data_IF_570332325109
#
_entry.id   IF_570332325109
#
_cell.length_a   1.000
_cell.length_b   1.000
_cell.length_c   1.000
_cell.angle_alpha   90.00
_cell.angle_beta   90.00
_cell.angle_gamma   90.00
#
_symmetry.space_group_name_H-M   'P 1'
#
loop_
_entity.id
_entity.type
_entity.pdbx_description
1 polymer ?
#
# COMPACT_ATOMS: atom_id res chain seq x y z
N UNK A 1 49.54 -43.33 -58.36
CA UNK A 1 48.13 -42.80 -57.86
C UNK A 1 48.67 -42.57 -56.39
N UNK A 2 48.03 -41.29 -56.08
CA UNK A 2 48.52 -40.39 -55.19
C UNK A 2 48.39 -38.89 -55.52
N UNK A 3 46.79 -38.57 -55.38
CA UNK A 3 46.50 -37.22 -55.52
C UNK A 3 46.42 -36.41 -53.58
N UNK A 4 47.44 -35.68 -53.21
CA UNK A 4 47.06 -34.86 -51.61
C UNK A 4 46.56 -33.57 -51.62
N UNK A 5 45.21 -33.34 -51.68
CA UNK A 5 44.18 -32.50 -51.83
C UNK A 5 44.15 -31.85 -50.52
N UNK A 6 45.03 -30.69 -50.41
CA UNK A 6 45.24 -29.55 -49.19
C UNK A 6 44.08 -28.79 -48.69
N UNK A 7 43.75 -28.80 -47.46
CA UNK A 7 42.14 -27.62 -46.67
C UNK A 7 42.52 -26.71 -46.81
N UNK A 8 41.42 -25.99 -47.23
CA UNK A 8 41.72 -24.19 -47.20
C UNK A 8 41.05 -24.05 -45.67
N UNK A 9 41.87 -22.76 -45.96
CA UNK A 9 41.77 -21.54 -44.43
C UNK A 9 40.53 -21.90 -43.70
N UNK A 10 39.92 -22.07 -42.64
CA UNK A 10 38.63 -22.00 -41.91
C UNK A 10 38.86 -20.27 -41.68
N UNK A 11 38.07 -19.65 -42.25
CA UNK A 11 37.74 -18.08 -42.46
C UNK A 11 37.33 -17.87 -40.46
N UNK A 12 38.08 -16.54 -40.03
CA UNK A 12 37.82 -16.45 -38.57
C UNK A 12 36.59 -15.93 -38.22
N UNK A 13 36.17 -14.89 -39.55
CA UNK A 13 35.08 -14.15 -39.47
C UNK A 13 33.56 -15.42 -39.27
N UNK A 14 33.67 -16.95 -40.13
CA UNK A 14 32.65 -17.71 -40.07
C UNK A 14 32.27 -18.38 -38.65
N UNK A 15 33.42 -18.45 -37.99
CA UNK A 15 33.92 -18.94 -36.88
C UNK A 15 33.01 -18.22 -35.35
N UNK A 16 33.54 -16.60 -35.67
CA UNK A 16 32.88 -15.67 -35.16
C UNK A 16 31.09 -15.87 -35.10
N UNK A 17 30.88 -15.27 -35.93
CA UNK A 17 29.51 -15.97 -36.51
C UNK A 17 28.49 -16.65 -35.83
N UNK A 18 29.36 -17.96 -36.12
CA UNK A 18 28.53 -19.08 -35.36
C UNK A 18 28.70 -18.94 -33.76
N UNK A 19 29.55 -18.50 -33.21
CA UNK A 19 29.77 -18.12 -32.01
C UNK A 19 28.81 -17.05 -31.07
N UNK A 20 28.51 -16.37 -32.25
CA UNK A 20 27.59 -15.65 -31.95
C UNK A 20 26.23 -15.99 -31.96
N UNK A 21 25.75 -16.46 -33.07
CA UNK A 21 24.45 -17.14 -33.24
C UNK A 21 24.39 -17.90 -31.48
N UNK A 22 25.24 -19.24 -31.19
CA UNK A 22 25.14 -19.87 -30.12
C UNK A 22 24.86 -18.83 -28.96
N UNK A 23 25.34 -17.76 -28.85
CA UNK A 23 25.69 -17.14 -27.63
C UNK A 23 23.90 -16.81 -27.79
N UNK A 24 23.68 -16.33 -28.57
CA UNK A 24 22.30 -15.74 -28.79
C UNK A 24 21.35 -16.41 -28.50
N UNK A 25 21.17 -17.91 -28.65
CA UNK A 25 20.04 -18.79 -29.02
C UNK A 25 20.16 -19.41 -27.39
N UNK A 26 21.55 -19.23 -26.77
CA UNK A 26 21.77 -19.78 -25.49
C UNK A 26 21.14 -18.75 -24.14
N UNK A 27 21.15 -17.18 -24.23
CA UNK A 27 20.34 -16.48 -24.00
C UNK A 27 19.02 -16.44 -24.32
N UNK A 28 18.92 -16.86 -25.22
CA UNK A 28 17.31 -17.08 -25.53
C UNK A 28 16.85 -18.58 -24.39
N UNK A 29 17.21 -19.43 -24.58
CA UNK A 29 16.64 -20.61 -24.22
C UNK A 29 16.29 -20.30 -22.60
N UNK A 30 17.82 -19.36 -22.14
CA UNK A 30 17.71 -19.37 -20.70
C UNK A 30 16.72 -18.30 -20.41
N UNK A 31 16.48 -17.26 -21.06
CA UNK A 31 15.37 -16.74 -20.51
C UNK A 31 14.21 -17.04 -20.49
N UNK A 32 13.52 -18.35 -21.65
CA UNK A 32 12.42 -19.39 -21.68
C UNK A 32 12.42 -19.46 -20.49
N UNK A 33 13.29 -20.16 -20.17
CA UNK A 33 13.50 -21.52 -18.66
C UNK A 33 13.03 -20.62 -17.76
N UNK A 34 13.34 -19.08 -17.05
CA UNK A 34 13.06 -18.38 -16.32
C UNK A 34 11.34 -17.75 -16.03
N UNK A 35 10.92 -17.98 -17.33
CA UNK A 35 9.52 -17.84 -17.65
C UNK A 35 8.55 -19.11 -17.31
N UNK A 36 9.08 -20.08 -17.43
CA UNK A 36 8.65 -21.30 -16.92
C UNK A 36 8.67 -21.40 -15.57
N UNK A 37 7.68 -21.18 -15.02
CA UNK A 37 7.53 -20.82 -13.57
C UNK A 37 6.75 -22.51 -12.97
N UNK A 38 7.06 -23.08 -12.18
CA UNK A 38 7.12 -24.51 -11.78
C UNK A 38 5.82 -24.60 -11.45
N UNK A 39 4.35 -25.39 -11.92
CA UNK A 39 2.56 -25.23 -12.10
C UNK A 39 2.60 -26.21 -11.21
N UNK A 40 3.10 -26.59 -10.41
CA UNK A 40 2.73 -27.12 -9.46
C UNK A 40 2.39 -26.33 -7.56
N UNK A 41 3.06 -25.35 -7.77
CA UNK A 41 3.40 -24.31 -6.29
C UNK A 41 1.44 -23.89 -5.79
N UNK A 42 0.60 -23.92 -4.63
CA UNK A 42 -0.47 -23.75 -4.27
C UNK A 42 -0.82 -22.61 -4.83
N UNK A 43 -1.99 -21.86 -5.09
CA UNK A 43 -2.41 -19.98 -5.56
C UNK A 43 -1.25 -19.24 -4.59
N UNK A 44 -0.74 -18.35 -5.30
CA UNK A 44 0.06 -17.49 -3.94
C UNK A 44 -0.87 -17.33 -3.18
N UNK A 45 -0.22 -17.20 -1.97
CA UNK A 45 -1.03 -16.27 -0.89
C UNK A 45 -0.47 -15.67 0.29
N UNK A 46 -1.22 -14.03 0.23
CA UNK A 46 -0.39 -13.71 1.52
C UNK A 46 -0.32 -14.23 3.04
N UNK A 47 0.95 -14.32 3.57
CA UNK A 47 1.43 -14.92 4.52
C UNK A 47 0.25 -13.98 5.96
N UNK A 48 0.25 -14.96 7.03
CA UNK A 48 -0.73 -14.13 7.50
C UNK A 48 0.01 -13.23 8.71
N UNK A 49 1.59 -13.18 9.04
CA UNK A 49 2.53 -12.32 8.95
C UNK A 49 2.29 -11.18 8.45
N UNK A 50 2.71 -11.13 7.03
CA UNK A 50 2.10 -10.23 6.20
C UNK A 50 0.72 -9.60 6.12
N UNK A 51 -0.58 -10.57 6.19
CA UNK A 51 -1.42 -9.77 6.14
C UNK A 51 -1.81 -9.14 7.66
N UNK A 52 -1.36 -8.72 8.68
CA UNK A 52 -1.03 -7.95 9.82
C UNK A 52 -0.62 -6.90 9.81
N UNK A 53 0.46 -6.80 8.73
CA UNK A 53 1.54 -6.10 8.78
C UNK A 53 0.81 -4.78 7.71
N UNK A 54 -0.24 -5.27 6.35
CA UNK A 54 -1.17 -4.55 5.75
C UNK A 54 -2.05 -4.27 5.91
N UNK A 55 -2.73 -4.80 7.04
CA UNK A 55 -3.63 -4.47 8.33
C UNK A 55 -3.33 -3.06 8.93
N UNK A 56 -1.90 -3.17 9.84
CA UNK A 56 -1.62 -1.89 10.72
C UNK A 56 -1.19 -0.69 9.50
N UNK A 57 -1.24 -1.18 8.13
CA UNK A 57 -0.50 0.37 7.16
C UNK A 57 -1.96 0.82 7.29
N UNK A 58 -3.19 -0.27 6.73
CA UNK A 58 -5.00 -0.27 6.29
C UNK A 58 -5.28 0.59 7.25
N UNK A 59 -5.32 0.56 8.50
CA UNK A 59 -5.77 1.11 9.45
C UNK A 59 -5.52 2.85 9.28
N UNK A 60 -3.97 3.04 9.10
CA UNK A 60 -3.67 4.44 9.34
C UNK A 60 -3.95 5.39 7.77
N UNK A 61 -4.61 4.03 6.87
CA UNK A 61 -5.21 5.13 5.44
C UNK A 61 -6.44 4.81 5.64
N UNK A 62 -7.52 3.93 6.52
CA UNK A 62 -8.40 3.84 6.64
C UNK A 62 -9.11 5.57 7.66
N UNK A 63 -8.10 5.72 8.46
CA UNK A 63 -8.29 6.67 9.03
C UNK A 63 -7.94 7.85 8.22
N UNK A 64 -7.47 8.11 7.10
CA UNK A 64 -7.26 9.25 6.09
C UNK A 64 -8.93 9.03 5.44
N UNK A 65 -8.85 8.19 5.23
CA UNK A 65 -10.14 8.05 4.58
C UNK A 65 -11.32 8.36 4.82
N UNK A 66 -12.04 8.33 6.13
CA UNK A 66 -12.61 9.25 7.04
C UNK A 66 -12.95 10.62 7.05
N UNK A 67 -11.51 11.11 6.79
CA UNK A 67 -11.17 12.46 6.97
C UNK A 67 -12.11 13.50 5.69
N UNK A 68 -11.88 12.18 4.43
CA UNK A 68 -12.90 13.16 3.16
C UNK A 68 -13.99 13.34 3.51
N UNK A 69 -15.30 13.68 4.34
CA UNK A 69 -15.89 14.36 4.63
C UNK A 69 -15.32 15.55 4.80
N UNK A 70 -14.49 15.60 6.57
CA UNK A 70 -13.93 16.89 6.64
C UNK A 70 -13.33 18.04 5.30
N UNK A 71 -12.67 16.96 4.85
CA UNK A 71 -11.52 17.69 3.54
C UNK A 71 -13.05 18.11 2.17
N UNK A 72 -14.30 17.49 2.07
CA UNK A 72 -15.49 17.94 0.91
C UNK A 72 -15.42 19.55 1.53
N UNK A 73 -16.35 19.46 3.37
CA UNK A 73 -16.09 21.19 4.04
C UNK A 73 -14.86 22.36 3.78
N UNK A 74 -14.13 21.72 3.76
CA UNK A 74 -12.59 22.31 3.55
C UNK A 74 -13.05 23.47 2.13
N UNK A 75 -12.92 22.34 1.44
CA UNK A 75 -12.85 22.77 -0.53
C UNK A 75 -14.44 23.14 -0.54
N UNK A 76 -15.04 22.82 -0.68
CA UNK A 76 -16.85 23.72 -0.37
C UNK A 76 -16.51 25.36 0.09
N UNK A 77 -15.77 25.80 1.12
CA UNK A 77 -16.12 26.59 2.10
C UNK A 77 -14.53 27.53 1.54
N UNK A 78 -14.28 27.00 0.39
CA UNK A 78 -12.57 27.67 0.37
C UNK A 78 -11.37 27.67 1.53
N UNK A 79 -11.39 26.98 2.10
CA UNK A 79 -10.86 26.84 3.48
C UNK A 79 -9.18 26.66 2.84
N UNK A 80 -8.44 27.09 1.93
CA UNK A 80 -7.10 26.94 1.76
C UNK A 80 -6.28 26.93 2.36
N UNK A 81 -6.23 27.32 3.96
CA UNK A 81 -4.84 26.89 4.57
C UNK A 81 -5.58 25.70 5.45
N UNK A 82 -6.72 25.22 5.95
CA UNK A 82 -7.02 24.00 6.52
C UNK A 82 -7.01 23.18 5.83
N UNK A 83 -7.13 22.92 4.14
CA UNK A 83 -6.92 21.99 3.51
C UNK A 83 -6.12 21.75 3.37
N UNK A 84 -4.83 22.57 3.06
CA UNK A 84 -3.09 22.22 3.16
C UNK A 84 -3.14 21.58 4.40
N UNK A 85 -3.40 22.04 5.55
CA UNK A 85 -2.94 21.47 6.80
C UNK A 85 -3.82 20.19 7.40
N UNK A 86 -4.40 19.46 6.44
CA UNK A 86 -5.46 18.35 6.41
C UNK A 86 -4.30 17.64 5.91
N UNK A 87 -4.08 17.92 4.75
CA UNK A 87 -3.04 17.05 3.42
C UNK A 87 -1.75 16.64 3.99
N UNK A 88 -1.36 17.76 5.00
CA UNK A 88 0.28 17.78 5.23
C UNK A 88 -0.01 17.18 7.10
N UNK A 89 -0.83 17.14 7.94
CA UNK A 89 -1.00 16.98 9.18
C UNK A 89 -1.53 15.55 8.99
N UNK A 90 -3.13 15.34 9.23
CA UNK A 90 -3.56 14.08 9.57
C UNK A 90 -3.26 12.98 7.96
N UNK A 91 -3.13 13.23 6.94
CA UNK A 91 -3.00 12.65 5.41
C UNK A 91 -1.73 12.41 4.94
N UNK A 92 -0.43 13.24 5.80
CA UNK A 92 0.70 12.92 4.99
C UNK A 92 1.57 11.69 5.07
N UNK A 93 1.14 10.73 5.55
CA UNK A 93 1.96 9.10 6.09
C UNK A 93 1.09 8.51 4.83
N UNK A 94 -0.26 8.66 4.13
CA UNK A 94 -0.91 8.40 3.43
C UNK A 94 0.36 7.56 1.87
N UNK A 95 1.04 8.46 2.05
CA UNK A 95 2.67 7.91 0.66
C UNK A 95 2.99 7.02 1.02
N UNK A 96 3.50 6.55 2.71
CA UNK A 96 4.31 5.92 3.18
C UNK A 96 3.56 4.66 3.12
N UNK A 97 2.17 4.65 3.77
CA UNK A 97 1.10 3.55 4.20
C UNK A 97 0.73 3.00 2.71
N UNK A 98 0.66 3.52 1.92
CA UNK A 98 0.19 2.48 0.57
C UNK A 98 1.75 2.21 0.05
N UNK A 99 2.74 2.49 0.06
CA UNK A 99 4.03 1.71 -0.34
C UNK A 99 4.35 0.60 0.49
N UNK A 100 4.07 0.77 1.94
CA UNK A 100 4.31 -0.34 2.56
C UNK A 100 2.97 -1.93 2.47
N UNK A 101 1.81 -1.27 2.05
CA UNK A 101 1.05 -1.86 1.64
C UNK A 101 1.43 -2.80 0.30
N UNK A 102 1.57 -2.17 -0.89
CA UNK A 102 2.09 -2.39 -1.91
C UNK A 102 3.48 -3.61 -2.23
N UNK A 103 4.36 -3.26 -1.47
CA UNK A 103 5.60 -4.04 -1.21
C UNK A 103 5.32 -5.60 -0.62
N UNK A 104 4.11 -5.74 0.38
CA UNK A 104 3.32 -7.15 0.94
C UNK A 104 2.44 -7.53 0.31
N UNK A 105 1.93 -7.03 -0.85
CA UNK A 105 0.94 -7.51 -1.74
C UNK A 105 1.35 -9.04 -2.78
N UNK A 106 0.51 -9.75 -3.54
CA UNK A 106 1.38 -10.37 -4.16
C UNK A 106 1.65 -10.27 -5.37
N UNK A 107 2.93 -10.46 -6.41
CA UNK A 107 3.47 -10.11 -6.86
C UNK A 107 2.79 -9.52 -8.62
N UNK A 108 1.38 -10.32 -8.03
CA UNK A 108 0.85 -10.01 -9.47
C UNK A 108 -0.20 -8.71 -9.19
N UNK A 109 -0.62 -8.26 -7.92
CA UNK A 109 -1.03 -7.17 -7.73
C UNK A 109 -0.37 -6.01 -7.38
N UNK A 110 1.01 -6.04 -7.68
CA UNK A 110 1.55 -4.50 -6.70
C UNK A 110 1.58 -3.68 -7.77
N UNK A 111 1.91 -4.03 -8.85
CA UNK A 111 1.63 -3.07 -10.25
C UNK A 111 0.23 -2.00 -10.44
N UNK A 112 -0.82 -2.76 -9.75
CA UNK A 112 -2.16 -2.33 -10.49
C UNK A 112 -2.36 -1.54 -9.02
N UNK A 113 -1.52 -1.81 -7.81
CA UNK A 113 -1.84 -1.11 -6.57
C UNK A 113 -1.19 0.06 -6.32
N UNK A 114 0.65 0.17 -7.53
CA UNK A 114 1.51 1.48 -7.17
C UNK A 114 1.14 2.34 -7.85
N UNK A 115 0.24 1.39 -9.46
CA UNK A 115 -0.49 2.91 -10.35
C UNK A 115 -1.66 3.51 -9.92
N UNK A 116 -2.27 2.60 -8.76
CA UNK A 116 -3.57 3.53 -7.98
C UNK A 116 -3.14 4.57 -6.91
N UNK A 117 -1.82 3.79 -5.90
CA UNK A 117 -1.42 4.68 -5.23
C UNK A 117 -0.44 6.10 -5.91
N UNK A 118 0.28 5.81 -7.12
CA UNK A 118 0.55 6.68 -7.85
C UNK A 118 -0.31 8.51 -8.03
N UNK A 119 -1.55 7.51 -8.48
CA UNK A 119 -2.57 8.70 -9.04
C UNK A 119 -3.04 9.06 -8.17
N UNK A 120 -3.64 8.18 -6.58
CA UNK A 120 -3.64 9.18 -5.28
C UNK A 120 -3.26 10.87 -5.05
N UNK A 121 -1.75 10.00 -4.74
CA UNK A 121 -0.56 11.08 -4.22
C UNK A 121 -0.30 11.83 -5.40
N UNK A 122 -0.63 11.86 -6.81
CA UNK A 122 -0.81 12.84 -7.88
C UNK A 122 -1.78 13.28 -7.43
N UNK A 123 -3.44 13.36 -7.45
CA UNK A 123 -4.56 13.79 -6.90
C UNK A 123 -4.28 15.20 -5.84
N UNK A 124 -3.65 14.49 -4.97
CA UNK A 124 -3.37 14.81 -2.92
C UNK A 124 -2.16 16.24 -3.15
N UNK A 125 -1.41 16.44 -4.59
CA UNK A 125 -0.38 17.19 -4.83
C UNK A 125 -1.06 18.06 -5.92
N UNK A 126 -1.84 17.50 -6.75
CA UNK A 126 -2.66 18.67 -7.38
C UNK A 126 -3.76 19.53 -6.78
N UNK A 127 -4.36 19.12 -5.50
CA UNK A 127 -5.57 19.71 -4.49
C UNK A 127 -4.36 20.85 -3.80
N UNK A 128 -3.31 20.15 -3.13
CA UNK A 128 -2.18 21.49 -2.50
C UNK A 128 -2.23 22.31 -3.17
N UNK A 129 -1.62 21.88 -4.67
CA UNK A 129 -1.17 22.92 -5.36
C UNK A 129 -2.34 24.12 -5.60
N UNK A 130 -3.93 23.35 -5.89
CA UNK A 130 -4.89 24.32 -5.99
C UNK A 130 -5.19 24.95 -4.85
N UNK A 131 -5.36 24.21 -3.89
CA UNK A 131 -5.16 25.39 -2.51
C UNK A 131 -4.29 26.45 -2.00
N UNK A 132 -2.75 26.27 -2.65
CA UNK A 132 -1.71 27.15 -2.58
C UNK A 132 -2.02 28.38 -3.43
N UNK A 133 -2.55 28.22 -5.06
CA UNK A 133 -2.98 28.84 -5.75
C UNK A 133 -3.98 29.66 -5.68
N UNK A 134 -5.33 29.27 -4.64
CA UNK A 134 -6.11 29.72 -4.07
C UNK A 134 -7.22 29.55 -5.69
N UNK A 135 -7.34 28.39 -6.52
CA UNK A 135 -8.07 28.27 -7.37
C UNK A 135 -8.81 27.34 -7.29
N UNK A 136 -10.47 28.13 -7.16
CA UNK A 136 -11.14 26.97 -6.58
C UNK A 136 -11.84 25.88 -7.34
N UNK A 137 -11.91 26.73 -8.25
CA UNK A 137 -12.37 25.90 -9.29
C UNK A 137 -11.37 24.26 -9.39
N UNK A 138 -10.00 24.46 -10.11
CA UNK A 138 -9.76 23.00 -9.54
C UNK A 138 -9.36 22.30 -8.07
N UNK A 139 -9.44 23.86 -7.05
CA UNK A 139 -9.80 22.70 -6.43
C UNK A 139 -11.29 21.64 -5.65
N UNK A 140 -12.18 22.00 -6.41
CA UNK A 140 -13.00 21.09 -5.99
C UNK A 140 -13.34 20.07 -7.07
N UNK A 141 -12.17 20.00 -8.66
CA UNK A 141 -11.73 18.83 -9.32
C UNK A 141 -11.42 18.36 -8.70
N UNK A 142 -9.79 19.12 -8.19
CA UNK A 142 -9.04 17.78 -7.82
C UNK A 142 -9.72 17.35 -6.05
N UNK A 143 -10.51 17.87 -5.58
CA UNK A 143 -11.27 17.18 -4.56
C UNK A 143 -11.70 15.72 -4.87
N UNK A 144 -12.58 15.84 -5.97
CA UNK A 144 -12.93 14.65 -6.66
C UNK A 144 -12.38 13.31 -6.88
N UNK A 145 -10.90 13.92 -7.65
CA UNK A 145 -10.32 13.19 -7.92
C UNK A 145 -9.37 11.97 -6.59
N UNK A 146 -9.02 13.14 -5.27
CA UNK A 146 -8.37 12.45 -4.33
C UNK A 146 -9.85 11.54 -3.90
N UNK A 147 -11.22 11.72 -3.67
CA UNK A 147 -12.25 10.71 -3.52
C UNK A 147 -12.63 9.65 -3.94
N UNK A 148 -11.82 9.75 -5.18
CA UNK A 148 -12.17 8.56 -6.49
C UNK A 148 -10.87 7.91 -5.94
N UNK A 149 -10.10 8.69 -6.22
CA UNK A 149 -8.18 7.83 -5.33
C UNK A 149 -8.50 7.09 -4.41
N UNK A 150 -9.38 7.62 -3.32
CA UNK A 150 -9.17 6.65 -2.33
C UNK A 150 -9.91 5.55 -2.29
N UNK A 151 -10.96 5.68 -2.79
CA UNK A 151 -12.30 4.40 -3.04
C UNK A 151 -11.41 3.48 -4.02
N UNK A 152 -10.83 3.92 -5.41
CA UNK A 152 -9.73 3.23 -6.22
C UNK A 152 -9.01 2.26 -5.38
N UNK A 153 -8.39 2.77 -4.68
CA UNK A 153 -7.01 2.39 -3.72
C UNK A 153 -7.43 1.71 -2.60
N UNK A 154 -8.51 1.47 -1.87
CA UNK A 154 -9.24 1.05 -1.54
C UNK A 154 -9.57 -0.51 -1.87
N UNK A 155 -9.62 -0.86 -3.23
CA UNK A 155 -9.82 -2.19 -3.85
C UNK A 155 -8.76 -3.02 -4.03
N UNK A 156 -7.62 -2.65 -3.67
CA UNK A 156 -6.32 -3.26 -3.73
C UNK A 156 -5.98 -3.96 -2.61
N UNK A 157 -6.54 -3.14 -1.69
CA UNK A 157 -6.50 -4.15 -0.38
C UNK A 157 -7.44 -4.94 0.36
N UNK A 158 -6.22 -6.26 0.38
CA UNK A 158 -7.04 -7.14 1.33
C UNK A 158 -8.28 -7.32 1.82
N UNK A 159 -9.33 -7.93 1.87
CA UNK A 159 -10.46 -7.39 2.40
C UNK A 159 -10.02 -8.17 4.07
N UNK A 160 -9.63 -9.25 4.22
CA UNK A 160 -9.12 -9.49 5.07
C UNK A 160 -8.41 -8.68 5.95
N UNK A 161 -7.46 -7.88 5.57
CA UNK A 161 -6.66 -6.65 6.16
C UNK A 161 -7.58 -5.57 6.56
N UNK A 162 -8.72 -5.42 5.61
CA UNK A 162 -9.51 -4.21 6.15
C UNK A 162 -10.27 -4.59 7.19
N UNK A 163 -10.92 -5.69 7.55
CA UNK A 163 -11.19 -6.57 8.79
C UNK A 163 -10.43 -6.46 10.09
N UNK A 164 -9.23 -6.77 9.31
CA UNK A 164 -8.27 -6.37 10.73
C UNK A 164 -8.27 -5.43 11.12
N UNK A 165 -7.98 -4.35 10.10
CA UNK A 165 -7.55 -3.04 10.18
C UNK A 165 -9.03 -2.31 11.72
N UNK A 166 -9.85 -2.53 11.25
CA UNK A 166 -11.03 -2.05 11.72
C UNK A 166 -11.08 -2.26 13.28
N UNK A 167 -11.03 -3.97 13.17
CA UNK A 167 -10.88 -4.84 14.88
C UNK A 167 -9.23 -3.65 15.43
N UNK A 168 -8.42 -3.32 14.30
CA UNK A 168 -7.39 -2.30 15.51
C UNK A 168 -8.02 -1.10 16.33
N UNK A 169 -8.71 -0.20 15.40
CA UNK A 169 -9.26 1.08 15.86
C UNK A 169 -10.37 0.70 16.57
N UNK A 170 -11.16 -0.24 16.76
CA UNK A 170 -12.32 -0.65 17.68
C UNK A 170 -11.48 -0.71 19.10
N UNK A 171 -10.00 -1.72 18.83
CA UNK A 171 -9.77 -1.89 20.25
C UNK A 171 -9.39 -0.49 20.89
N UNK A 172 -8.61 0.46 19.81
CA UNK A 172 -7.74 1.68 20.51
C UNK A 172 -8.81 2.43 21.07
N UNK A 173 -10.11 2.12 20.18
CA UNK A 173 -11.49 3.37 21.09
C UNK A 173 -11.58 2.87 22.13
N UNK A 174 -11.51 1.65 22.26
CA UNK A 174 -12.17 1.07 23.73
C UNK A 174 -10.47 1.22 24.88
N UNK A 175 -9.92 1.39 24.25
CA UNK A 175 -8.59 1.77 25.42
C UNK A 175 -8.50 3.03 25.65
N UNK A 176 -9.19 3.56 24.72
CA UNK A 176 -9.16 5.44 25.23
C UNK A 176 -10.24 5.93 25.88
N UNK A 177 -11.13 5.08 25.92
CA UNK A 177 -12.51 5.63 26.58
C UNK A 177 -11.94 5.96 28.06
N UNK A 178 -12.09 6.63 28.63
CA UNK A 178 -11.67 7.59 30.26
C UNK A 178 -13.29 6.79 31.12
N UNK A 179 -12.42 5.72 32.30
CA UNK A 179 -13.50 5.27 33.03
C UNK A 179 -14.95 6.13 33.44
N UNK A 180 -16.02 5.75 33.31
CA UNK A 180 -16.89 6.60 34.28
C UNK A 180 -16.37 6.99 35.37
N UNK A 181 -16.64 8.01 35.78
CA UNK A 181 -15.76 8.28 37.15
C UNK A 181 -17.06 7.78 38.20
N UNK A 182 -16.46 7.32 39.53
CA UNK A 182 -17.41 7.20 40.29
C UNK A 182 -18.70 7.38 40.57
N UNK A 183 -19.58 6.72 40.33
CA UNK A 183 -21.18 7.49 40.78
C UNK A 183 -21.30 7.69 42.03
N UNK A 184 -21.59 8.84 42.87
CA UNK A 184 -21.81 9.22 44.03
C UNK A 184 -22.91 8.31 45.02
N UNK A 185 -23.27 7.23 44.22
CA UNK A 185 -23.94 6.46 45.19
C UNK A 185 -23.12 5.14 45.44
N UNK A 186 -22.03 5.15 45.34
CA UNK A 186 -21.22 3.64 45.04
C UNK A 186 -21.20 3.75 46.93
N UNK A 187 -21.38 2.91 47.59
CA UNK A 187 -21.30 2.65 49.21
C UNK A 187 -19.62 2.80 49.10
N UNK A 188 -19.37 3.56 50.21
CA UNK A 188 -17.62 3.09 50.68
C UNK A 188 -17.76 2.01 51.17
N UNK A 189 -16.37 1.09 51.02
CA UNK A 189 -15.92 0.02 51.10
C UNK A 189 -15.77 -0.41 52.67
N UNK A 190 -16.80 -0.75 53.00
CA UNK A 190 -17.30 -0.94 54.93
C UNK A 190 -15.90 -1.79 55.51
N UNK A 191 -15.70 -1.49 56.71
CA UNK A 191 -14.50 -1.83 57.19
C UNK A 191 -14.55 -3.16 57.19
N UNK A 192 -14.04 -3.93 56.53
CA UNK A 192 -13.66 -5.59 56.97
C UNK A 192 -14.08 -5.78 58.72
N UNK A 193 -14.30 -6.14 59.13
CA UNK A 193 -14.57 -6.70 60.58
C UNK A 193 -13.73 -7.37 61.20
N UNK A 194 -12.36 -6.96 61.87
CA UNK A 194 -11.68 -7.84 62.47
C UNK A 194 -12.15 -8.81 63.11
N UNK A 195 -12.20 -10.36 62.65
CA UNK A 195 -12.68 -11.37 63.20
C UNK A 195 -11.83 -11.59 64.17
N UNK A 196 -11.66 -11.21 65.48
CA UNK A 196 -11.07 -11.94 66.49
C UNK A 196 -12.40 -13.46 66.70
N UNK A 197 -11.51 -14.53 66.36
CA UNK A 197 -11.87 -16.15 66.89
C UNK A 197 -10.69 -17.04 67.52
N UNK A 198 -10.69 -17.07 68.71
CA UNK A 198 -9.64 -18.80 68.95
C UNK A 198 -8.07 -18.08 69.34
#
# INVERSE_FOLDING_TARGET
MAVATIPAPFSLMGVLRRLSLLAVALVLSVSLVACSGDQTRKPPTISPTDMTLIARQAEGFLAAKERLPELADLVNERNWVFTRNLIHGPMQDLGRQMLYINQRLLPADRAEATKRATKLKASLAKLDEAARLQDGENLRKDYIKVATGFSAYAEVIPAEAIALAESFSAEAKVSNAVPPAPSPNTPAPQPIASGDDA
#
